data_IF_605569082424
#
_entry.id   IF_605569082424
#
_cell.length_a   1.000
_cell.length_b   1.000
_cell.length_c   1.000
_cell.angle_alpha   90.00
_cell.angle_beta   90.00
_cell.angle_gamma   90.00
#
_symmetry.space_group_name_H-M   'P 1'
#
loop_
_entity.id
_entity.type
_entity.pdbx_description
1 polymer ?
#
# COMPACT_ATOMS: atom_id res chain seq x y z
N UNK A 1 32.13 18.32 33.89
CA UNK A 1 32.12 17.34 33.33
C UNK A 1 31.30 15.94 33.39
N UNK A 2 29.63 16.67 33.98
CA UNK A 2 28.95 15.37 34.62
C UNK A 2 27.29 15.76 34.16
N UNK A 3 27.10 17.35 33.77
CA UNK A 3 25.96 17.17 32.72
C UNK A 3 25.94 17.24 31.67
N UNK A 4 26.80 16.72 30.69
CA UNK A 4 26.37 15.88 29.43
C UNK A 4 26.03 14.26 29.06
N UNK A 5 25.82 13.70 30.50
CA UNK A 5 25.47 12.30 30.38
C UNK A 5 24.36 11.83 30.55
N UNK A 6 23.22 12.55 31.33
CA UNK A 6 21.96 12.69 31.54
C UNK A 6 20.62 12.41 30.27
N UNK A 7 21.55 13.15 29.02
CA UNK A 7 20.27 13.04 28.14
C UNK A 7 20.88 12.26 27.22
N UNK A 8 21.68 11.65 27.04
CA UNK A 8 21.79 10.57 26.53
C UNK A 8 20.84 9.24 27.04
N UNK A 9 20.65 8.84 28.10
CA UNK A 9 19.73 7.46 28.73
C UNK A 9 18.52 8.21 28.48
N UNK A 10 17.81 8.99 28.45
CA UNK A 10 16.39 9.47 27.94
C UNK A 10 16.36 8.73 26.64
N UNK A 11 17.21 8.86 25.83
CA UNK A 11 16.86 8.62 23.68
C UNK A 11 17.03 6.97 24.34
N UNK A 12 17.67 6.07 24.69
CA UNK A 12 17.28 4.77 24.50
C UNK A 12 15.89 4.31 25.36
N UNK A 13 15.45 4.59 26.22
CA UNK A 13 13.88 4.47 26.67
C UNK A 13 13.64 4.05 25.99
N UNK A 14 12.82 5.40 25.12
CA UNK A 14 12.10 5.22 24.04
C UNK A 14 11.52 4.49 22.94
N UNK A 15 12.59 3.96 22.42
CA UNK A 15 12.17 3.08 21.51
C UNK A 15 11.45 1.75 21.93
N UNK A 16 11.47 1.49 23.13
CA UNK A 16 10.79 0.03 23.20
C UNK A 16 9.99 0.46 24.02
N UNK A 17 9.35 1.37 23.70
CA UNK A 17 8.05 1.83 24.98
C UNK A 17 6.76 1.66 23.17
N UNK A 18 7.57 2.29 22.26
CA UNK A 18 6.46 2.55 20.95
C UNK A 18 6.00 0.98 20.77
N UNK A 19 6.56 -0.11 20.45
CA UNK A 19 6.13 -1.19 20.27
C UNK A 19 5.29 -2.12 21.31
N UNK A 20 4.65 -1.93 22.57
CA UNK A 20 4.15 -2.49 23.61
C UNK A 20 2.87 -1.29 23.67
N UNK A 21 2.88 -0.24 23.16
CA UNK A 21 1.62 -0.02 23.32
C UNK A 21 0.52 -0.06 22.14
N UNK A 22 0.92 -0.57 20.81
CA UNK A 22 0.57 -0.58 19.57
C UNK A 22 0.11 -2.63 20.06
N UNK A 23 0.84 -3.21 20.29
CA UNK A 23 0.47 -4.75 20.88
C UNK A 23 -1.14 -4.96 21.66
N UNK A 24 -1.20 -3.78 22.19
CA UNK A 24 -2.49 -3.57 23.23
C UNK A 24 -3.26 -3.27 22.29
N UNK A 25 -3.36 -3.01 21.36
CA UNK A 25 -4.56 -2.57 19.75
C UNK A 25 -4.74 -4.28 19.63
N UNK A 26 -4.33 -4.87 18.89
CA UNK A 26 -4.38 -6.04 18.31
C UNK A 26 -5.74 -6.75 18.71
N UNK A 27 -5.38 -7.04 20.12
CA UNK A 27 -6.98 -7.80 21.08
C UNK A 27 -8.02 -6.56 20.71
N UNK A 28 -8.35 -5.61 20.44
CA UNK A 28 -9.55 -4.67 19.90
C UNK A 28 -9.62 -4.77 18.78
N UNK A 29 -9.16 -4.52 17.86
CA UNK A 29 -9.39 -4.17 16.50
C UNK A 29 -8.78 -5.41 15.39
N UNK A 30 -9.05 -6.48 15.97
CA UNK A 30 -8.28 -8.01 14.86
C UNK A 30 -8.80 -7.95 13.72
N UNK A 31 -10.19 -6.90 12.87
CA UNK A 31 -10.03 -7.06 11.78
C UNK A 31 -9.35 -5.56 10.66
N UNK A 32 -8.63 -5.00 11.36
CA UNK A 32 -7.47 -4.09 11.03
C UNK A 32 -6.32 -4.18 11.35
N UNK A 33 -5.32 -4.95 10.59
CA UNK A 33 -3.78 -4.95 11.22
C UNK A 33 -3.01 -3.78 11.10
N UNK A 34 -2.65 -2.92 12.76
CA UNK A 34 -2.01 -1.66 12.53
C UNK A 34 -0.84 -2.04 12.48
N UNK A 35 -0.40 -2.46 11.07
CA UNK A 35 1.45 -3.06 11.15
C UNK A 35 2.21 -1.85 10.22
N UNK A 36 3.40 -2.26 10.15
CA UNK A 36 4.15 -1.42 8.98
C UNK A 36 4.11 0.17 9.59
N UNK A 37 3.86 1.21 8.47
CA UNK A 37 3.64 2.57 8.74
C UNK A 37 2.97 3.31 9.85
N UNK A 38 1.63 2.14 10.12
CA UNK A 38 0.60 2.86 10.99
C UNK A 38 1.08 2.64 12.43
N UNK A 39 2.07 1.37 12.72
CA UNK A 39 3.08 1.52 13.70
C UNK A 39 4.22 2.72 13.97
N UNK A 40 4.94 2.79 12.90
CA UNK A 40 6.08 3.47 13.16
C UNK A 40 5.68 5.39 12.65
N UNK A 41 4.04 5.50 12.19
CA UNK A 41 4.32 6.92 12.58
C UNK A 41 3.43 6.87 13.67
N UNK A 42 3.35 6.10 14.75
CA UNK A 42 2.05 6.23 16.03
C UNK A 42 0.66 6.17 16.45
N UNK A 43 0.29 5.92 15.17
CA UNK A 43 -1.04 5.49 14.78
C UNK A 43 -2.18 5.34 15.59
N UNK A 44 -1.21 3.75 16.17
CA UNK A 44 -1.92 2.87 16.98
C UNK A 44 -1.42 3.69 18.47
N UNK A 45 -1.19 5.06 18.74
CA UNK A 45 -0.90 5.13 19.95
C UNK A 45 -2.12 5.74 20.74
N UNK A 46 -3.04 6.05 20.25
CA UNK A 46 -3.97 6.78 20.77
C UNK A 46 -5.46 6.67 20.26
N UNK A 47 -6.50 6.67 20.48
CA UNK A 47 -7.54 5.94 20.49
C UNK A 47 -8.50 7.42 19.10
N UNK A 48 -7.89 8.26 19.57
CA UNK A 48 -8.19 9.75 18.63
C UNK A 48 -7.62 9.79 17.05
N UNK A 49 -6.31 8.79 17.10
CA UNK A 49 -5.69 8.51 15.66
C UNK A 49 -6.65 8.02 14.77
N UNK A 50 -7.49 7.38 15.17
CA UNK A 50 -8.23 6.85 14.52
C UNK A 50 -10.18 6.62 14.34
N UNK A 51 -10.38 7.23 15.57
CA UNK A 51 -11.74 7.96 15.91
C UNK A 51 -12.00 9.20 16.19
N UNK A 52 -11.84 10.18 15.06
CA UNK A 52 -12.06 11.67 15.23
C UNK A 52 -13.06 12.53 16.32
N UNK A 53 -12.96 13.12 17.00
CA UNK A 53 -13.71 13.48 17.35
C UNK A 53 -14.50 12.45 18.64
N UNK A 54 -13.78 11.07 18.65
CA UNK A 54 -14.30 10.18 19.88
C UNK A 54 -15.50 9.58 18.97
N UNK A 55 -15.30 9.45 17.74
CA UNK A 55 -16.15 8.63 16.60
C UNK A 55 -15.93 7.13 16.63
N UNK A 56 -16.90 5.99 17.02
CA UNK A 56 -16.49 5.19 17.17
C UNK A 56 -16.49 4.34 15.98
N UNK A 57 -18.17 4.51 15.49
CA UNK A 57 -18.73 3.88 14.39
C UNK A 57 -18.62 4.65 13.43
N UNK A 58 -18.21 3.53 12.30
CA UNK A 58 -18.19 4.53 10.88
C UNK A 58 -16.79 4.67 10.41
N UNK A 59 -15.58 4.32 11.94
CA UNK A 59 -14.20 4.61 11.61
C UNK A 59 -14.20 3.47 10.43
N UNK A 60 -13.24 3.99 9.28
CA UNK A 60 -13.08 3.59 8.32
C UNK A 60 -11.98 1.83 8.34
N UNK A 61 -12.51 0.85 7.68
CA UNK A 61 -11.76 -0.24 8.13
C UNK A 61 -11.43 -0.77 6.93
N UNK A 62 -11.10 0.04 5.70
CA UNK A 62 -10.57 -0.27 4.23
C UNK A 62 -9.54 0.85 3.79
N UNK A 63 -8.05 0.35 3.66
CA UNK A 63 -7.07 1.12 3.02
C UNK A 63 -7.37 2.33 2.47
N UNK A 64 -8.68 2.14 1.21
CA UNK A 64 -8.93 3.20 0.53
C UNK A 64 -10.24 4.51 1.15
N UNK A 65 -10.32 3.33 2.36
CA UNK A 65 -11.54 4.72 2.86
C UNK A 65 -10.52 5.94 3.56
N UNK A 66 -9.69 5.61 4.27
CA UNK A 66 -8.37 6.37 4.94
C UNK A 66 -7.51 6.83 4.21
N UNK A 67 -7.22 6.45 2.98
CA UNK A 67 -6.10 6.53 1.57
C UNK A 67 -6.62 7.03 0.71
N UNK A 68 -7.84 8.27 0.56
CA UNK A 68 -8.53 8.44 -0.12
C UNK A 68 -8.16 10.00 -0.58
N UNK A 69 -6.78 10.67 0.20
CA UNK A 69 -6.64 11.98 0.01
C UNK A 69 -6.94 12.96 0.65
N UNK A 70 -8.38 12.54 1.61
CA UNK A 70 -9.32 13.21 2.42
C UNK A 70 -8.11 13.56 3.53
N UNK A 71 -7.67 14.90 4.10
CA UNK A 71 -6.92 15.37 5.07
C UNK A 71 -6.83 14.97 6.27
N UNK A 72 -8.03 14.57 6.67
CA UNK A 72 -8.48 14.79 8.28
C UNK A 72 -7.75 13.87 8.67
N UNK A 73 -7.74 12.02 7.63
CA UNK A 73 -6.60 10.81 7.92
C UNK A 73 -5.07 11.26 8.16
N UNK A 74 -4.84 12.27 7.29
CA UNK A 74 -3.41 12.43 6.96
C UNK A 74 -2.80 11.60 6.30
N UNK A 75 -2.73 10.77 5.73
CA UNK A 75 -2.06 9.49 4.86
C UNK A 75 -2.00 9.83 3.04
N UNK A 76 -1.07 8.76 3.02
CA UNK A 76 -1.18 8.83 1.42
C UNK A 76 -2.14 8.56 0.35
N UNK A 77 -2.11 9.15 -0.81
CA UNK A 77 -3.56 8.77 -1.33
C UNK A 77 -3.10 8.23 -3.03
N UNK A 78 -3.67 7.81 -4.04
CA UNK A 78 -3.13 7.42 -5.34
C UNK A 78 -2.92 8.81 -5.61
N UNK A 79 -1.27 8.52 -6.35
CA UNK A 79 -1.43 9.35 -7.03
C UNK A 79 -1.82 9.88 -8.50
N UNK A 80 -1.79 10.73 -9.27
CA UNK A 80 -2.70 11.07 -10.57
C UNK A 80 -1.78 9.92 -11.63
N UNK A 81 -0.45 9.53 -11.19
CA UNK A 81 -0.19 8.42 -12.08
C UNK A 81 -0.33 7.00 -11.61
N UNK A 82 -0.96 6.58 -10.26
CA UNK A 82 -1.31 5.18 -10.02
C UNK A 82 -1.90 4.86 -11.25
N UNK A 83 -1.84 3.30 -11.08
CA UNK A 83 -2.25 2.15 -12.32
C UNK A 83 -3.58 2.30 -11.92
N UNK A 84 -4.56 2.14 -13.26
CA UNK A 84 -6.35 2.24 -12.59
C UNK A 84 -6.68 0.72 -12.17
N UNK A 85 -6.84 0.53 -10.70
CA UNK A 85 -7.45 -0.36 -10.03
C UNK A 85 -8.50 0.10 -9.64
N UNK A 86 -9.68 -0.68 -9.88
CA UNK A 86 -10.63 -0.62 -9.51
C UNK A 86 -11.39 -1.42 -8.37
N UNK A 87 -11.01 -2.59 -8.31
CA UNK A 87 -11.65 -3.69 -7.51
C UNK A 87 -11.10 -4.42 -6.83
N UNK A 88 -9.53 -3.97 -6.47
CA UNK A 88 -8.17 -4.62 -6.63
C UNK A 88 -8.00 -4.04 -4.88
N UNK A 89 -7.98 -5.08 -4.15
CA UNK A 89 -7.37 -4.53 -2.63
C UNK A 89 -6.04 -4.12 -2.62
N UNK A 90 -5.90 -3.22 -1.82
CA UNK A 90 -4.33 -1.97 -1.70
C UNK A 90 -3.39 -2.97 -1.47
N UNK A 91 -3.73 -3.95 -0.88
CA UNK A 91 -2.04 -4.83 -0.23
C UNK A 91 -1.97 -5.79 -1.39
N UNK A 92 -2.99 -6.10 -2.34
CA UNK A 92 -2.29 -7.10 -3.29
C UNK A 92 -1.24 -6.54 -4.30
N UNK A 93 -0.20 -5.57 -3.98
CA UNK A 93 0.93 -4.63 -4.42
C UNK A 93 1.20 -3.98 -3.58
N UNK A 94 1.10 -3.35 -2.36
CA UNK A 94 1.27 -2.37 -1.91
C UNK A 94 1.64 -3.06 -0.02
N UNK A 95 3.02 -3.29 0.48
CA UNK A 95 2.96 -3.32 1.65
C UNK A 95 2.95 -2.37 2.75
N UNK A 96 2.67 -2.56 3.78
CA UNK A 96 2.01 -1.47 4.86
C UNK A 96 3.58 -1.03 5.31
N UNK A 97 4.79 -1.74 5.10
CA UNK A 97 6.00 -1.64 5.47
C UNK A 97 6.71 -0.40 4.22
N UNK A 98 6.47 -0.48 3.31
CA UNK A 98 6.62 0.44 1.82
C UNK A 98 5.61 0.32 1.29
N UNK A 99 4.28 1.37 1.44
CA UNK A 99 3.55 1.70 0.52
C UNK A 99 3.61 2.55 -0.37
N UNK A 100 4.89 3.10 -0.68
CA UNK A 100 5.04 4.01 -2.00
C UNK A 100 6.15 3.85 -2.61
N UNK A 101 7.54 3.08 -1.72
CA UNK A 101 8.66 2.73 -2.13
C UNK A 101 9.14 1.67 -3.19
N UNK A 102 8.44 0.31 -2.62
CA UNK A 102 8.67 -1.46 -3.28
C UNK A 102 7.14 -1.82 -3.63
N UNK A 103 6.28 -1.38 -4.36
CA UNK A 103 5.30 -1.96 -4.78
C UNK A 103 5.87 -2.85 -6.04
N UNK A 104 5.30 -3.70 -5.76
CA UNK A 104 4.65 -5.05 -6.78
C UNK A 104 3.78 -5.26 -7.64
N UNK A 105 4.03 -5.31 -8.99
CA UNK A 105 2.51 -5.80 -9.94
C UNK A 105 2.48 -7.03 -9.36
N UNK A 106 1.29 -7.44 -9.05
CA UNK A 106 0.96 -8.67 -8.98
C UNK A 106 -0.62 -9.03 -10.30
N UNK A 107 -0.01 -10.06 -11.06
CA UNK A 107 -0.49 -10.53 -12.24
C UNK A 107 -1.99 -11.21 -11.69
N UNK A 108 -1.86 -12.05 -10.78
CA UNK A 108 -2.79 -12.79 -9.86
C UNK A 108 -3.63 -12.01 -9.80
N UNK A 109 -3.57 -10.83 -8.92
CA UNK A 109 -4.83 -10.36 -8.86
C UNK A 109 -5.59 -9.24 -9.80
N UNK A 110 -4.78 -9.84 -10.82
CA UNK A 110 -5.50 -8.73 -11.61
C UNK A 110 -5.96 -9.80 -13.11
N UNK A 111 -5.93 -11.09 -12.94
CA UNK A 111 -6.70 -12.16 -13.46
C UNK A 111 -7.73 -11.73 -14.71
N UNK A 112 -8.72 -11.14 -14.08
CA UNK A 112 -10.59 -10.49 -14.53
C UNK A 112 -9.49 -9.39 -15.51
N UNK A 113 -8.74 -8.59 -15.61
CA UNK A 113 -8.71 -7.16 -16.63
C UNK A 113 -7.57 -7.83 -17.36
N UNK A 114 -8.45 -7.23 -18.79
CA UNK A 114 -7.67 -7.41 -19.83
C UNK A 114 -6.24 -7.13 -20.03
N UNK A 115 -5.46 -7.69 -20.74
CA UNK A 115 -3.97 -7.46 -20.85
C UNK A 115 -3.70 -6.10 -21.68
N UNK A 116 -4.78 -5.71 -22.51
CA UNK A 116 -4.41 -4.54 -23.54
C UNK A 116 -5.07 -3.11 -22.89
N UNK A 117 -5.61 -3.21 -21.30
CA UNK A 117 -5.83 -2.25 -20.74
C UNK A 117 -4.92 -1.68 -20.28
N UNK A 118 -3.53 -2.32 -19.72
CA UNK A 118 -2.34 -2.14 -18.89
C UNK A 118 -1.44 -1.78 -20.33
N UNK A 119 -0.99 -2.64 -21.02
CA UNK A 119 0.04 -2.96 -21.88
C UNK A 119 -0.03 -2.54 -22.78
N UNK A 120 -0.68 -0.58 -23.36
CA UNK A 120 -1.27 0.02 -24.08
C UNK A 120 0.33 1.02 -24.32
N UNK A 121 0.93 1.13 -23.58
CA UNK A 121 2.24 2.17 -24.08
C UNK A 121 1.62 3.04 -22.95
N UNK A 122 1.09 3.35 -22.18
CA UNK A 122 0.69 4.23 -20.98
C UNK A 122 1.74 4.26 -19.92
N UNK A 123 1.73 2.91 -19.46
CA UNK A 123 2.32 2.42 -18.64
C UNK A 123 3.99 1.75 -18.18
N UNK A 124 4.69 2.10 -19.42
CA UNK A 124 5.83 1.31 -19.67
C UNK A 124 6.73 2.22 -18.76
N UNK A 125 6.82 3.99 -17.96
CA UNK A 125 7.30 4.00 -17.05
C UNK A 125 7.77 2.78 -15.80
N UNK A 126 6.63 2.37 -15.58
CA UNK A 126 6.62 1.02 -14.36
C UNK A 126 6.66 -0.23 -14.93
N UNK A 127 7.53 -0.32 -16.03
CA UNK A 127 7.67 -2.03 -16.58
C UNK A 127 6.70 -2.56 -17.05
N UNK A 128 5.44 -2.04 -17.84
CA UNK A 128 4.48 -2.20 -18.52
C UNK A 128 4.97 -2.77 -20.26
N UNK A 129 5.35 -3.43 -20.24
CA UNK A 129 6.07 -3.91 -21.70
C UNK A 129 4.83 -4.28 -22.76
N UNK A 130 4.86 -4.16 -23.63
CA UNK A 130 3.71 -4.59 -24.92
C UNK A 130 4.37 -5.15 -26.28
N UNK A 131 3.21 -4.49 -27.17
CA UNK A 131 3.44 -5.74 -28.39
C UNK A 131 4.85 -4.62 -29.26
N UNK A 132 5.93 -5.20 -29.42
CA UNK A 132 7.10 -4.80 -29.49
C UNK A 132 6.87 -5.13 -31.55
N UNK A 133 8.11 -4.13 -32.08
CA UNK A 133 8.10 -3.89 -33.49
C UNK A 133 8.06 -5.50 -34.46
N UNK A 134 8.39 -6.13 -34.38
CA UNK A 134 8.16 -7.46 -34.38
C UNK A 134 6.83 -8.50 -34.31
N UNK A 135 5.66 -7.81 -33.49
CA UNK A 135 4.72 -8.50 -32.82
C UNK A 135 3.58 -8.33 -34.07
N UNK A 136 3.15 -9.52 -34.23
CA UNK A 136 2.42 -9.60 -35.63
C UNK A 136 0.87 -8.70 -35.28
N UNK A 137 0.71 -7.82 -36.25
CA UNK A 137 -0.53 -7.05 -36.07
C UNK A 137 -2.06 -7.76 -35.60
N UNK A 138 -2.28 -7.21 -34.53
CA UNK A 138 -3.63 -7.84 -34.19
C UNK A 138 -4.54 -6.58 -33.08
N UNK A 139 -5.78 -6.90 -32.94
CA UNK A 139 -6.54 -6.62 -32.08
C UNK A 139 -7.30 -7.27 -31.04
N UNK A 140 -7.19 -8.84 -30.89
CA UNK A 140 -6.86 -9.22 -29.95
C UNK A 140 -5.93 -9.26 -28.66
N UNK A 141 -6.92 -9.60 -27.38
CA UNK A 141 -6.45 -9.28 -26.27
C UNK A 141 -4.68 -10.31 -26.06
N UNK A 142 -3.98 -9.70 -25.28
CA UNK A 142 -2.86 -10.49 -25.11
C UNK A 142 -2.98 -11.66 -24.75
N UNK A 143 -3.97 -12.21 -24.06
CA UNK A 143 -4.09 -13.79 -23.52
C UNK A 143 -4.47 -14.62 -24.49
N UNK A 144 -5.41 -13.78 -25.66
CA UNK A 144 -5.46 -14.83 -26.66
C UNK A 144 -4.14 -16.15 -27.75
N UNK A 145 -2.99 -15.19 -27.29
CA UNK A 145 -2.11 -16.15 -27.39
C UNK A 145 -1.25 -15.96 -26.39
N UNK A 146 -0.64 -15.15 -25.44
CA UNK A 146 -0.11 -15.34 -24.20
C UNK A 146 -0.49 -16.27 -23.29
N UNK A 147 0.19 -17.44 -22.58
CA UNK A 147 -0.51 -17.89 -21.72
C UNK A 147 0.11 -17.22 -20.25
N UNK A 148 1.47 -16.85 -20.23
CA UNK A 148 2.09 -16.45 -19.36
C UNK A 148 2.36 -14.76 -18.99
N UNK A 149 2.73 -14.69 -17.55
CA UNK A 149 2.82 -13.18 -17.38
C UNK A 149 4.36 -12.76 -16.96
N UNK A 150 5.11 -13.91 -17.46
CA UNK A 150 6.80 -13.77 -16.95
C UNK A 150 7.50 -14.61 -18.28
N UNK A 151 6.76 -14.78 -18.97
CA UNK A 151 7.60 -14.73 -20.42
C UNK A 151 5.98 -14.27 -21.71
N UNK A 152 6.61 -14.02 -22.69
CA UNK A 152 5.81 -13.45 -24.38
C UNK A 152 5.90 -14.94 -25.02
N UNK A 153 5.62 -16.16 -24.47
CA UNK A 153 5.35 -17.29 -25.49
C UNK A 153 4.32 -17.48 -25.65
N UNK A 154 3.62 -18.28 -26.49
CA UNK A 154 2.25 -18.19 -27.33
C UNK A 154 1.88 -19.25 -27.33
#
# INVERSE_FOLDING_TARGET
MIFKILVALVFMFSINVHSAECTAYETSHPFYKLDGAHLSTGKCKTCASCHLSGTYMGTPRTCVLCHNGDPRWQTVARSASHIPTILVACDACHSTTSFTSNVKMNHTSMAASRCDSCHNGLYTKYGAEGKNKDHKVTTKDCRDCHKSTSSWDA
#
